data_IF_988710543620
#
_entry.id   IF_988710543620
#
_cell.length_a   1.000
_cell.length_b   1.000
_cell.length_c   1.000
_cell.angle_alpha   90.00
_cell.angle_beta   90.00
_cell.angle_gamma   90.00
#
_symmetry.space_group_name_H-M   'P 1'
#
loop_
_entity.id
_entity.type
_entity.pdbx_description
1 polymer ?
#
# COMPACT_ATOMS: atom_id res chain seq x y z
N UNK A 1 0.09 2.86 17.01
CA UNK A 1 0.45 3.99 16.58
C UNK A 1 -0.69 4.84 15.77
N UNK A 2 -2.32 4.65 16.51
CA UNK A 2 -3.22 5.52 16.16
C UNK A 2 -3.85 6.22 16.93
N UNK A 3 -3.26 6.55 18.78
CA UNK A 3 -3.53 6.79 19.38
C UNK A 3 -3.23 8.89 19.46
N UNK A 4 -4.48 9.11 20.08
CA UNK A 4 -3.95 10.80 20.14
C UNK A 4 -2.80 11.55 20.14
N UNK A 5 -2.04 10.89 21.16
CA UNK A 5 -0.76 11.11 21.35
C UNK A 5 0.53 10.53 20.70
N UNK A 6 0.56 9.45 20.13
CA UNK A 6 0.98 9.34 19.21
C UNK A 6 1.02 10.16 18.10
N UNK A 7 -0.15 10.82 17.24
CA UNK A 7 -0.11 11.57 16.07
C UNK A 7 0.28 13.02 16.27
N UNK A 8 0.44 13.26 17.74
CA UNK A 8 0.67 14.63 18.26
C UNK A 8 2.56 14.77 18.02
N UNK A 9 3.17 12.93 18.66
CA UNK A 9 5.02 12.99 18.32
C UNK A 9 5.16 12.84 17.03
N UNK A 10 4.13 12.69 16.30
CA UNK A 10 4.40 12.66 14.19
C UNK A 10 4.73 13.87 14.13
N UNK A 11 3.54 14.64 14.34
CA UNK A 11 2.97 15.97 13.85
C UNK A 11 4.68 16.99 14.50
N UNK A 12 5.01 16.92 15.64
CA UNK A 12 6.26 17.12 16.15
C UNK A 12 7.39 17.09 15.81
N UNK A 13 7.47 16.32 14.64
CA UNK A 13 8.47 15.83 13.87
C UNK A 13 8.63 16.39 12.35
N UNK A 14 7.62 16.37 11.82
CA UNK A 14 7.33 17.65 10.73
C UNK A 14 7.93 18.88 11.16
N UNK A 15 8.62 18.96 10.08
CA UNK A 15 9.76 20.21 9.77
C UNK A 15 9.48 20.97 8.09
N UNK A 16 9.70 22.42 8.10
CA UNK A 16 9.28 23.00 6.92
C UNK A 16 10.30 22.44 5.42
N UNK A 17 11.41 21.74 5.90
CA UNK A 17 11.92 21.23 5.19
C UNK A 17 12.48 19.53 5.39
N UNK A 18 12.74 18.97 4.28
CA UNK A 18 13.03 17.60 3.82
C UNK A 18 14.23 17.57 4.39
N UNK A 19 14.51 16.16 5.20
CA UNK A 19 15.56 15.74 6.25
C UNK A 19 16.28 14.77 5.47
N UNK A 20 17.03 14.54 5.54
CA UNK A 20 18.30 13.30 5.54
C UNK A 20 17.58 12.31 6.02
N UNK A 21 18.09 10.78 5.29
CA UNK A 21 17.24 9.69 5.60
C UNK A 21 18.04 9.38 7.07
N UNK A 22 18.67 9.60 7.83
CA UNK A 22 19.72 9.35 9.34
C UNK A 22 18.38 10.01 10.09
N UNK A 23 18.12 11.46 9.39
CA UNK A 23 16.68 11.64 10.48
C UNK A 23 15.22 10.90 10.96
N UNK A 24 15.42 9.91 9.63
CA UNK A 24 14.02 9.33 9.95
C UNK A 24 14.58 8.05 10.27
N UNK A 25 15.28 7.62 10.64
CA UNK A 25 16.36 6.21 11.46
C UNK A 25 17.03 5.21 10.31
N UNK A 26 17.87 6.15 9.32
CA UNK A 26 19.10 5.45 8.54
C UNK A 26 18.38 4.90 7.22
N UNK A 27 19.06 4.11 6.44
CA UNK A 27 19.12 3.46 4.97
C UNK A 27 19.27 2.01 4.94
N UNK A 28 18.14 1.74 4.54
CA UNK A 28 17.95 -0.02 4.45
C UNK A 28 17.90 -0.76 2.79
N UNK A 29 18.22 -0.82 2.37
CA UNK A 29 18.88 -1.44 0.98
C UNK A 29 17.25 -1.24 -0.17
N UNK A 30 17.70 -1.47 -1.42
CA UNK A 30 16.90 -1.19 -2.96
C UNK A 30 15.70 -1.64 -3.05
N UNK A 31 14.79 -1.63 -3.83
CA UNK A 31 13.46 -1.51 -4.20
C UNK A 31 13.40 -2.13 -5.57
N UNK A 32 12.87 -3.56 -6.32
CA UNK A 32 12.53 -3.82 -6.83
C UNK A 32 11.38 -3.41 -7.82
N UNK A 33 10.96 -3.72 -8.97
CA UNK A 33 10.00 -3.05 -9.35
C UNK A 33 8.57 -4.06 -8.98
N UNK A 34 7.57 -3.53 -8.97
CA UNK A 34 6.32 -4.38 -8.41
C UNK A 34 5.40 -4.94 -9.27
N UNK A 35 4.46 -5.73 -9.60
CA UNK A 35 3.37 -6.23 -10.37
C UNK A 35 2.72 -7.26 -9.87
N UNK A 36 1.49 -7.23 -10.25
CA UNK A 36 0.47 -8.60 -9.90
C UNK A 36 -0.25 -8.44 -8.80
N UNK A 37 -0.74 -7.77 -8.56
CA UNK A 37 -1.60 -7.04 -7.67
C UNK A 37 -3.05 -6.36 -8.18
N UNK A 38 -4.02 -6.98 -8.05
CA UNK A 38 -5.44 -6.45 -8.24
C UNK A 38 -6.22 -5.80 -7.54
N UNK A 39 -7.17 -4.95 -7.93
CA UNK A 39 -8.04 -4.10 -6.95
C UNK A 39 -9.37 -4.49 -7.17
N UNK A 40 -10.60 -4.70 -7.07
CA UNK A 40 -11.72 -4.52 -7.26
C UNK A 40 -12.82 -3.59 -6.00
N UNK A 41 -13.67 -2.54 -6.55
CA UNK A 41 -14.76 -1.72 -5.86
C UNK A 41 -15.81 -2.09 -6.43
N UNK A 42 -16.89 -2.23 -5.41
CA UNK A 42 -18.60 -2.90 -5.99
C UNK A 42 -19.52 -1.92 -5.11
N UNK A 43 -20.36 -1.13 -5.93
CA UNK A 43 -21.30 -0.75 -5.06
C UNK A 43 -22.87 -1.02 -5.34
N UNK A 44 -23.87 -1.51 -4.89
CA UNK A 44 -24.92 -2.40 -5.37
C UNK A 44 -26.10 -0.97 -5.27
N UNK A 45 -27.08 -1.46 -5.95
CA UNK A 45 -28.15 -0.76 -5.43
C UNK A 45 -28.90 -0.23 -4.23
N UNK A 46 -28.57 -1.54 -3.20
CA UNK A 46 -29.00 -1.78 -2.15
C UNK A 46 -28.11 -0.69 -1.07
N UNK A 47 -26.96 -0.14 -1.91
CA UNK A 47 -25.95 0.81 -0.89
C UNK A 47 -24.73 -0.34 0.05
N UNK A 48 -24.90 -1.73 -0.84
CA UNK A 48 -23.75 -2.15 -0.13
C UNK A 48 -22.50 -1.79 -0.94
N UNK A 49 -21.25 -2.24 -0.34
CA UNK A 49 -20.00 -2.38 -0.94
C UNK A 49 -19.13 -3.08 -0.49
N UNK A 50 -18.48 -3.56 -1.68
CA UNK A 50 -17.19 -4.72 -1.14
C UNK A 50 -15.95 -4.13 -1.92
N UNK A 51 -15.25 -4.07 -1.21
CA UNK A 51 -13.21 -3.25 -1.55
C UNK A 51 -12.69 -4.60 -1.48
N UNK A 52 -12.19 -5.29 -2.97
CA UNK A 52 -11.85 -6.42 -3.21
C UNK A 52 -10.21 -6.40 -3.81
N UNK A 53 -9.46 -6.48 -2.70
CA UNK A 53 -7.59 -6.37 -3.78
C UNK A 53 -7.39 -8.01 -3.70
N UNK A 54 -6.85 -8.44 -4.57
CA UNK A 54 -6.15 -10.16 -4.29
C UNK A 54 -4.86 -9.90 -5.08
N UNK A 55 -3.65 -10.58 -4.87
CA UNK A 55 -2.98 -11.32 -5.56
C UNK A 55 -2.13 -12.63 -5.91
N UNK A 56 -1.30 -12.28 -6.63
CA UNK A 56 -0.53 -13.67 -6.56
C UNK A 56 1.12 -13.48 -6.22
N UNK A 57 0.99 -12.23 -5.80
CA UNK A 57 1.97 -11.49 -5.48
C UNK A 57 2.83 -10.85 -6.66
N UNK A 58 3.57 -11.14 -7.19
CA UNK A 58 4.61 -10.63 -8.34
C UNK A 58 4.03 -11.00 -9.84
N UNK A 59 4.45 -10.86 -10.90
CA UNK A 59 3.98 -10.95 -12.10
C UNK A 59 4.08 -12.62 -12.06
N UNK A 60 2.81 -13.30 -12.70
CA UNK A 60 2.84 -14.97 -12.59
C UNK A 60 3.23 -15.22 -12.01
N UNK A 61 2.94 -14.40 -10.35
CA UNK A 61 3.31 -15.37 -9.00
C UNK A 61 4.92 -16.00 -8.59
N UNK A 62 4.91 -17.25 -8.58
CA UNK A 62 6.14 -17.79 -8.41
C UNK A 62 6.14 -18.84 -9.93
N UNK A 63 5.95 -18.05 -11.04
CA UNK A 63 6.34 -18.58 -12.35
C UNK A 63 5.95 -19.89 -12.68
N UNK A 64 5.37 -20.76 -11.83
CA UNK A 64 4.96 -22.46 -11.55
C UNK A 64 3.34 -22.25 -11.53
N UNK A 65 3.07 -23.14 -12.22
CA UNK A 65 1.68 -23.77 -12.65
C UNK A 65 1.13 -25.39 -12.44
N UNK A 66 0.05 -25.44 -11.92
CA UNK A 66 -0.87 -26.60 -11.72
C UNK A 66 -0.59 -27.10 -12.91
N UNK A 67 0.12 -28.40 -13.33
CA UNK A 67 -0.04 -29.10 -14.87
C UNK A 67 -1.03 -29.67 -15.16
N UNK A 68 -1.94 -30.27 -14.05
CA UNK A 68 -3.16 -30.47 -14.16
C UNK A 68 -4.32 -29.78 -14.12
N UNK A 69 -4.06 -28.35 -13.40
CA UNK A 69 -5.56 -27.60 -13.03
C UNK A 69 -5.41 -26.31 -13.77
N UNK A 70 -3.82 -25.84 -13.92
CA UNK A 70 -3.88 -24.25 -14.49
C UNK A 70 -3.49 -23.31 -13.51
N UNK A 71 -4.00 -23.32 -12.47
CA UNK A 71 -3.61 -23.02 -11.74
C UNK A 71 -2.26 -22.34 -11.23
N UNK A 72 -2.01 -21.17 -11.84
CA UNK A 72 -0.84 -20.27 -10.99
C UNK A 72 -0.45 -20.19 -9.48
N UNK A 73 0.60 -20.22 -9.12
CA UNK A 73 0.77 -20.61 -7.69
C UNK A 73 1.39 -19.31 -7.35
N UNK A 74 0.79 -18.39 -6.58
CA UNK A 74 2.13 -17.21 -5.81
C UNK A 74 3.40 -17.22 -5.34
N UNK A 75 4.23 -16.30 -5.40
CA UNK A 75 5.23 -16.33 -4.62
C UNK A 75 5.08 -15.28 -3.19
N UNK A 76 3.94 -15.39 -2.33
CA UNK A 76 3.81 -14.16 -1.34
C UNK A 76 5.03 -14.32 -0.03
N UNK A 77 6.38 -15.85 -0.40
CA UNK A 77 6.58 -15.95 0.53
C UNK A 77 7.83 -15.23 0.42
N UNK A 78 7.14 -14.57 -0.65
CA UNK A 78 8.75 -13.24 -0.88
C UNK A 78 8.50 -11.87 0.04
N UNK A 79 7.15 -11.93 0.36
CA UNK A 79 7.32 -10.45 1.67
C UNK A 79 7.78 -10.87 2.73
N UNK A 80 8.14 -11.76 3.15
CA UNK A 80 8.61 -12.01 4.23
C UNK A 80 10.05 -10.99 4.03
N UNK A 81 10.83 -10.69 5.39
CA UNK A 81 12.17 -10.35 5.78
C UNK A 81 13.14 -11.30 5.75
N UNK A 82 13.74 -11.23 4.88
CA UNK A 82 15.22 -12.20 4.98
C UNK A 82 16.35 -11.65 6.10
N UNK A 83 16.66 -12.05 6.88
CA UNK A 83 18.06 -10.92 7.89
C UNK A 83 19.09 -10.88 6.62
N UNK A 84 19.57 -9.21 6.83
CA UNK A 84 20.55 -8.70 5.88
C UNK A 84 19.96 -8.65 3.92
N UNK A 85 18.73 -9.31 4.37
CA UNK A 85 18.08 -8.63 2.48
C UNK A 85 16.86 -8.05 2.61
N UNK A 86 16.72 -7.36 1.65
CA UNK A 86 15.17 -6.76 1.74
C UNK A 86 14.65 -7.53 0.66
N UNK A 87 13.32 -7.53 1.22
CA UNK A 87 12.22 -8.11 -0.26
C UNK A 87 11.83 -7.59 -1.83
N UNK A 88 11.06 -8.20 -2.25
CA UNK A 88 10.64 -7.86 -3.41
C UNK A 88 10.52 -6.75 -3.62
N UNK A 89 10.06 -5.96 -2.99
CA UNK A 89 9.44 -4.48 -2.34
C UNK A 89 10.40 -3.77 -1.90
N UNK A 90 11.53 -4.18 -1.70
CA UNK A 90 12.81 -3.72 -0.79
C UNK A 90 12.11 -2.71 0.46
N UNK A 91 11.28 -3.82 1.06
CA UNK A 91 11.40 -3.13 2.41
C UNK A 91 12.51 -3.89 3.48
N UNK A 92 12.76 -2.89 4.25
CA UNK A 92 14.07 -2.92 5.09
C UNK A 92 13.32 -4.17 5.61
N UNK A 93 14.53 -5.24 6.22
CA UNK A 93 14.58 -6.59 7.19
C UNK A 93 13.88 -5.88 8.32
N UNK A 94 12.38 -6.08 8.79
CA UNK A 94 12.51 -6.12 10.23
C UNK A 94 11.96 -7.78 10.57
N UNK A 95 12.47 -7.66 12.40
CA UNK A 95 12.52 -8.84 12.86
C UNK A 95 10.92 -9.35 12.84
N UNK A 96 10.14 -8.35 12.88
CA UNK A 96 8.90 -8.80 13.40
C UNK A 96 8.35 -8.95 12.03
N UNK A 97 8.58 -9.32 10.85
CA UNK A 97 8.16 -10.13 9.45
C UNK A 97 9.33 -10.94 8.91
N UNK A 98 10.09 -11.49 9.93
CA UNK A 98 10.97 -12.86 9.69
C UNK A 98 10.16 -13.61 9.15
N UNK A 99 10.16 -14.43 8.38
CA UNK A 99 9.77 -15.94 8.24
C UNK A 99 9.56 -17.10 9.32
N UNK A 100 8.27 -17.61 9.84
CA UNK A 100 8.02 -18.19 10.76
C UNK A 100 7.07 -19.42 10.31
N UNK A 101 7.12 -20.74 10.61
CA UNK A 101 5.80 -21.75 10.06
C UNK A 101 4.98 -20.90 10.91
N UNK A 102 3.81 -21.24 9.40
CA UNK A 102 2.33 -20.76 10.09
C UNK A 102 2.27 -19.26 10.08
N UNK A 103 3.43 -18.35 10.29
CA UNK A 103 2.97 -17.05 10.16
C UNK A 103 2.60 -16.63 8.66
N UNK A 104 1.82 -15.58 8.92
CA UNK A 104 1.54 -14.93 7.54
C UNK A 104 2.71 -13.97 7.06
N UNK A 105 2.84 -13.80 5.73
CA UNK A 105 3.68 -12.82 5.41
C UNK A 105 3.29 -10.52 5.81
N UNK A 106 3.65 -10.10 5.44
CA UNK A 106 3.28 -8.94 5.92
C UNK A 106 2.85 -8.28 4.64
N UNK A 107 1.54 -7.53 4.13
CA UNK A 107 1.54 -7.12 2.68
C UNK A 107 0.93 -5.52 2.94
N UNK A 108 1.29 -5.09 1.82
CA UNK A 108 0.65 -3.60 1.56
C UNK A 108 -0.61 -3.47 1.24
N UNK A 109 -1.31 -4.40 0.59
CA UNK A 109 -3.30 -4.24 0.48
C UNK A 109 -3.74 -3.74 1.53
N UNK A 110 -4.67 -2.29 0.90
CA UNK A 110 -5.09 -1.54 1.83
C UNK A 110 -6.25 -1.42 1.04
N UNK A 111 -7.52 -2.28 0.82
CA UNK A 111 -9.00 -2.24 0.58
C UNK A 111 -9.66 -1.47 1.74
N UNK A 112 -10.54 -0.35 1.18
CA UNK A 112 -10.57 0.48 2.52
C UNK A 112 -12.35 0.56 1.91
N UNK A 113 -13.51 0.59 2.43
CA UNK A 113 -14.77 1.54 2.73
C UNK A 113 -15.07 2.47 3.49
N UNK A 114 -15.39 3.76 2.82
CA UNK A 114 -15.33 5.02 3.82
C UNK A 114 -16.58 5.11 3.83
N UNK A 115 -17.01 5.63 4.90
CA UNK A 115 -18.56 5.92 5.78
C UNK A 115 -18.95 7.56 6.00
N UNK A 116 -19.52 7.86 6.45
CA UNK A 116 -20.35 9.13 6.52
C UNK A 116 -20.33 8.61 8.10
N UNK A 117 -19.50 9.00 8.94
CA UNK A 117 -19.40 8.97 10.66
C UNK A 117 -21.27 8.86 10.82
N UNK A 118 -21.73 10.45 10.68
CA UNK A 118 -23.28 10.25 11.14
C UNK A 118 -24.04 9.99 10.45
N UNK A 119 -24.23 10.07 9.58
CA UNK A 119 -25.07 9.00 9.05
C UNK A 119 -25.20 7.47 8.40
N UNK A 120 -23.96 6.84 8.93
CA UNK A 120 -23.77 5.45 8.26
C UNK A 120 -23.69 5.48 7.10
N UNK A 121 -23.73 6.04 6.39
CA UNK A 121 -24.11 6.09 4.74
C UNK A 121 -22.78 6.20 4.13
N UNK A 122 -22.56 4.63 2.82
CA UNK A 122 -21.60 4.41 2.08
C UNK A 122 -21.16 5.68 1.81
N UNK A 123 -20.10 6.30 1.88
CA UNK A 123 -19.49 7.61 0.77
C UNK A 123 -18.56 7.34 -0.32
N UNK A 124 -17.82 6.02 -0.39
CA UNK A 124 -16.95 5.74 -1.00
C UNK A 124 -16.26 4.18 -1.15
N UNK A 125 -15.97 3.44 -1.98
CA UNK A 125 -15.49 2.26 -1.94
C UNK A 125 -13.79 2.51 -2.60
N UNK A 126 -12.61 1.90 -2.34
CA UNK A 126 -11.48 2.16 -2.46
C UNK A 126 -10.48 1.28 -2.53
N UNK A 127 -9.67 1.09 -3.40
CA UNK A 127 -8.07 0.24 -2.98
C UNK A 127 -7.44 0.35 -4.02
N UNK A 128 -6.43 -0.25 -4.26
CA UNK A 128 -5.36 -0.13 -5.46
C UNK A 128 -4.49 -1.44 -5.32
N UNK A 129 -3.36 -1.70 -6.32
CA UNK A 129 -2.58 -2.46 -7.08
C UNK A 129 -1.07 -1.78 -6.70
N UNK A 130 0.24 -2.71 -7.00
CA UNK A 130 1.65 -2.24 -7.44
C UNK A 130 1.84 -1.75 -5.65
N UNK A 131 2.43 -3.26 -4.96
CA UNK A 131 2.74 -3.31 -3.82
C UNK A 131 2.93 -2.14 -2.29
N UNK A 132 4.28 -1.94 -2.36
CA UNK A 132 4.45 -0.97 -1.35
C UNK A 132 4.09 0.65 -2.24
N UNK A 133 3.06 0.92 -3.44
CA UNK A 133 2.93 1.97 -3.60
C UNK A 133 1.23 2.20 -3.36
N UNK A 134 0.41 0.50 -3.10
CA UNK A 134 -0.63 0.50 -2.94
C UNK A 134 -1.12 2.03 -1.46
N UNK A 135 -0.13 2.00 -0.69
CA UNK A 135 -0.70 2.87 0.86
C UNK A 135 -0.23 4.01 0.56
N UNK A 136 0.55 4.30 -0.67
CA UNK A 136 0.48 6.00 -1.54
C UNK A 136 -0.86 6.40 -2.47
N UNK A 137 -0.86 5.17 -2.93
CA UNK A 137 -2.28 5.71 -3.97
C UNK A 137 -3.39 5.30 -3.35
N UNK A 138 -3.81 4.73 -2.42
CA UNK A 138 -4.80 4.84 -1.61
C UNK A 138 -5.45 5.99 -0.07
N UNK A 139 -4.03 6.41 -0.04
CA UNK A 139 -4.10 7.60 1.28
C UNK A 139 -4.02 8.92 0.20
N UNK A 140 -3.68 9.42 -0.79
CA UNK A 140 -3.90 10.59 -1.71
C UNK A 140 -5.61 10.70 -2.10
N UNK A 141 -6.33 10.00 -3.15
CA UNK A 141 -7.85 10.52 -3.15
C UNK A 141 -8.65 10.11 -1.95
N UNK A 142 -8.45 9.68 -0.51
CA UNK A 142 -8.98 10.03 0.57
C UNK A 142 -8.67 11.25 0.69
N UNK A 143 -7.48 11.50 0.91
CA UNK A 143 -7.20 12.94 1.99
C UNK A 143 -7.39 13.97 0.41
N UNK A 144 -7.58 13.97 -0.68
CA UNK A 144 -8.09 14.47 -1.72
C UNK A 144 -9.84 14.67 -1.43
N UNK A 145 -10.76 13.29 -1.39
CA UNK A 145 -12.18 13.74 -1.30
C UNK A 145 -12.42 14.20 0.19
N UNK A 146 -11.53 14.16 1.31
CA UNK A 146 -11.86 14.38 2.05
C UNK A 146 -11.72 15.59 2.87
N UNK A 147 -10.44 16.60 2.48
CA UNK A 147 -9.55 17.68 2.86
C UNK A 147 -10.15 18.54 1.74
N UNK A 148 -9.97 18.10 0.41
CA UNK A 148 -10.66 19.06 -0.42
C UNK A 148 -11.39 19.25 -1.44
N UNK A 149 -12.33 18.35 -1.01
CA UNK A 149 -13.62 18.02 -1.22
C UNK A 149 -14.02 17.95 -3.03
N UNK A 150 -12.96 17.07 -3.46
CA UNK A 150 -12.82 16.60 -4.76
C UNK A 150 -13.82 15.69 -5.26
N UNK A 151 -13.98 15.33 -6.41
CA UNK A 151 -14.56 13.86 -6.92
C UNK A 151 -14.05 13.14 -6.73
N UNK A 152 -14.38 11.84 -6.87
CA UNK A 152 -13.18 10.35 -6.57
C UNK A 152 -12.69 10.22 -7.94
N UNK A 153 -13.83 11.07 -9.17
CA UNK A 153 -12.72 11.10 -10.24
C UNK A 153 -11.26 12.07 -10.52
N UNK A 154 -11.61 13.27 -10.26
CA UNK A 154 -10.44 13.99 -9.41
C UNK A 154 -9.34 13.91 -8.70
N UNK A 155 -9.70 12.87 -7.76
CA UNK A 155 -9.11 12.57 -6.84
C UNK A 155 -7.97 11.56 -7.18
N UNK A 156 -8.65 10.73 -8.06
CA UNK A 156 -7.79 9.48 -8.94
C UNK A 156 -6.70 9.93 -9.69
N UNK A 157 -7.23 10.75 -10.79
CA UNK A 157 -6.75 11.41 -11.82
C UNK A 157 -5.46 12.38 -11.62
N UNK A 158 -5.66 12.89 -10.80
CA UNK A 158 -4.64 14.11 -10.26
C UNK A 158 -3.18 13.01 -9.86
N UNK A 159 -2.18 13.44 -10.83
CA UNK A 159 -0.64 12.73 -10.54
C UNK A 159 -0.31 12.21 -8.63
N UNK A 160 0.09 11.16 -9.16
CA UNK A 160 0.78 10.44 -7.51
C UNK A 160 2.21 10.76 -7.27
N UNK A 161 2.34 10.77 -5.65
CA UNK A 161 3.54 10.59 -5.39
C UNK A 161 3.70 10.00 -4.12
N UNK A 162 4.67 8.98 -4.02
CA UNK A 162 5.12 7.76 -3.79
C UNK A 162 6.60 7.75 -3.01
N UNK A 163 6.57 7.76 -2.05
CA UNK A 163 7.62 7.89 -1.23
C UNK A 163 7.53 6.85 0.13
N UNK A 164 8.73 5.76 0.27
CA UNK A 164 8.37 4.47 0.88
C UNK A 164 9.56 4.72 2.33
N UNK A 165 10.40 5.68 2.43
CA UNK A 165 11.43 5.90 3.10
C UNK A 165 12.97 5.35 2.63
N UNK A 166 12.79 3.85 2.58
CA UNK A 166 14.25 3.30 0.89
C UNK A 166 13.66 3.10 -0.08
N UNK A 167 14.19 3.26 -1.62
CA UNK A 167 15.50 3.94 -1.29
C UNK A 167 14.76 5.46 -0.92
N UNK A 168 16.07 6.26 -0.78
CA UNK A 168 15.51 7.95 -0.72
C UNK A 168 15.56 8.43 -2.03
N UNK A 169 14.47 8.70 -2.15
CA UNK A 169 13.80 8.85 -3.76
C UNK A 169 12.62 8.87 -3.65
N UNK A 170 11.72 10.31 -3.94
CA UNK A 170 10.30 10.23 -4.27
C UNK A 170 9.97 10.03 -5.74
N UNK A 171 9.23 9.47 -6.04
CA UNK A 171 8.70 9.20 -7.20
C UNK A 171 7.50 10.15 -7.43
N UNK A 172 7.16 10.53 -8.62
CA UNK A 172 6.32 11.52 -8.83
C UNK A 172 5.40 11.33 -10.34
N UNK A 173 4.48 10.90 -10.88
CA UNK A 173 3.83 10.50 -11.64
C UNK A 173 3.41 11.78 -12.50
N UNK A 174 3.85 12.37 -14.20
CA UNK A 174 3.62 13.55 -14.52
C UNK A 174 2.47 13.54 -15.25
N UNK A 175 2.07 15.02 -15.26
CA UNK A 175 0.89 15.39 -15.63
C UNK A 175 0.69 14.70 -17.37
N UNK A 176 -0.35 13.69 -17.37
CA UNK A 176 -0.79 13.07 -18.68
C UNK A 176 -2.26 13.73 -18.61
#
# INVERSE_FOLDING_TARGET
>A
MTTHKYNQWILSKKTSKAQKTEYYGGNLQINPEDHGTSHVSVIDEYGNGVSSTSTINRWFGATIQSRKLGIVWNDEMDDFSTPGQSNGFGFAPSKTNFIQPKKRPMSSMSPMIVYHQNSGKLKFVIGASGGSKIISAVSKPIVRVLCFNETIKQAIDAPSLHNQFTPDQTQYEDNV
#
